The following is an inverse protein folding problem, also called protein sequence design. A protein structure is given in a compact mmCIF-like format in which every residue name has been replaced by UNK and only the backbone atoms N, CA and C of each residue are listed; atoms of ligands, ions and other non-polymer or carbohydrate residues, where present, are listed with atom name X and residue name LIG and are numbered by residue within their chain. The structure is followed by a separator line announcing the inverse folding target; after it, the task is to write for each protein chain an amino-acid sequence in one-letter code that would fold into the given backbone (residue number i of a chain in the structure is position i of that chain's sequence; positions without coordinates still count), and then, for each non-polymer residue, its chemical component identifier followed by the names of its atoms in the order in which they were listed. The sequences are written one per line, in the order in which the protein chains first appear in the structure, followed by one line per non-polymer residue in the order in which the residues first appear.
data_IF_871549134704
#
_entry.id   IF_871549134704
#
_cell.length_a   1.000
_cell.length_b   1.000
_cell.length_c   1.000
_cell.angle_alpha   90.00
_cell.angle_beta   90.00
_cell.angle_gamma   90.00
#
_symmetry.space_group_name_H-M   'P 1'
#
loop_
_entity.id
_entity.type
_entity.pdbx_description
1 polymer ?
#
# COMPACT_ATOMS: atom_id res chain seq x y z
N UNK A 1 9.42 25.23 2.23
CA UNK A 1 8.22 24.44 1.38
C UNK A 1 8.40 22.88 1.39
N UNK A 2 7.52 22.47 1.85
CA UNK A 2 7.27 21.38 2.03
C UNK A 2 6.90 20.75 0.14
N UNK A 3 7.89 19.83 -0.20
CA UNK A 3 7.39 19.37 -1.53
C UNK A 3 5.87 18.40 -1.55
N UNK A 4 5.35 19.00 -2.67
CA UNK A 4 4.40 17.85 -2.72
C UNK A 4 4.61 16.44 -3.33
N UNK A 5 4.25 15.56 -2.70
CA UNK A 5 4.90 13.79 -3.14
C UNK A 5 3.97 13.32 -3.50
N UNK A 6 3.93 12.54 -4.50
CA UNK A 6 2.36 12.12 -5.24
C UNK A 6 2.13 10.78 -4.80
N UNK A 7 3.47 10.03 -3.88
CA UNK A 7 3.61 8.80 -3.58
C UNK A 7 3.89 9.29 -2.01
N UNK A 8 3.01 8.39 -1.12
CA UNK A 8 3.36 8.90 0.24
C UNK A 8 2.10 9.29 0.79
N UNK A 9 0.85 9.09 2.16
CA UNK A 9 0.05 9.31 2.70
C UNK A 9 0.20 10.50 3.36
N UNK A 10 -0.08 11.93 3.26
CA UNK A 10 -0.57 12.80 4.63
C UNK A 10 -1.62 12.17 5.43
N UNK A 11 -1.65 12.94 6.76
CA UNK A 11 -3.12 12.65 7.44
C UNK A 11 -4.24 12.87 6.95
N UNK A 12 -3.88 14.32 6.17
CA UNK A 12 -5.56 14.93 5.86
C UNK A 12 -5.68 14.49 4.70
N UNK A 13 -5.33 13.75 3.68
CA UNK A 13 -5.32 13.27 2.79
C UNK A 13 -6.20 11.91 3.18
N UNK A 14 -5.77 11.21 4.01
CA UNK A 14 -6.55 9.91 4.45
C UNK A 14 -7.93 10.06 4.85
N UNK A 15 -8.12 11.08 6.14
CA UNK A 15 -9.62 11.60 6.31
C UNK A 15 -10.78 11.78 5.45
N UNK A 16 -10.61 12.43 4.10
CA UNK A 16 -10.96 12.96 3.09
C UNK A 16 -11.27 11.93 2.05
N UNK A 17 -10.14 11.05 1.71
CA UNK A 17 -10.57 9.60 0.87
C UNK A 17 -11.31 8.61 1.44
N UNK A 18 -11.66 8.48 2.98
CA UNK A 18 -12.67 7.44 3.48
C UNK A 18 -13.68 7.43 2.38
N UNK A 19 -14.61 8.87 1.87
CA UNK A 19 -15.41 8.83 1.33
C UNK A 19 -15.28 7.92 -0.07
N UNK A 20 -14.14 8.06 -0.83
CA UNK A 20 -13.97 7.34 -2.19
C UNK A 20 -13.56 5.93 -1.88
N UNK A 21 -13.55 5.32 -0.53
CA UNK A 21 -13.34 3.43 -0.51
C UNK A 21 -14.26 2.90 -0.93
N UNK A 22 -14.32 1.54 -1.68
CA UNK A 22 -15.68 1.34 -2.05
C UNK A 22 -15.86 0.21 -0.74
N UNK A 23 -17.27 0.01 -0.47
CA UNK A 23 -17.94 -0.52 0.55
C UNK A 23 -18.43 -2.15 0.63
N UNK A 24 -18.24 -2.44 -0.76
CA UNK A 24 -18.65 -3.68 -0.85
C UNK A 24 -17.66 -4.34 -2.04
N UNK A 25 -17.69 -5.82 -2.20
CA UNK A 25 -16.98 -6.22 -2.98
C UNK A 25 -17.17 -6.12 -4.69
N UNK A 26 -18.33 -6.08 -4.87
CA UNK A 26 -18.81 -5.23 -6.37
C UNK A 26 -18.74 -3.79 -6.44
N UNK A 27 -17.97 -3.25 -5.70
CA UNK A 27 -17.72 -1.92 -6.27
C UNK A 27 -15.88 -1.75 -5.96
N UNK A 28 -15.32 -2.72 -5.84
CA UNK A 28 -13.43 -2.69 -6.32
C UNK A 28 -13.81 -2.82 -7.17
N UNK A 29 -13.00 -2.11 -7.83
CA UNK A 29 -12.69 -2.12 -9.51
C UNK A 29 -11.72 -3.14 -9.45
N UNK A 30 -11.25 -3.91 -10.52
CA UNK A 30 -10.47 -4.91 -11.05
C UNK A 30 -10.17 -5.87 -9.75
N UNK A 31 -8.89 -6.33 -9.99
CA UNK A 31 -8.44 -7.75 -8.60
C UNK A 31 -9.11 -8.82 -9.26
N UNK A 32 -10.08 -8.92 -10.29
CA UNK A 32 -11.11 -10.05 -11.07
C UNK A 32 -10.80 -11.55 -10.23
N UNK A 33 -9.67 -11.82 -10.29
CA UNK A 33 -9.17 -13.21 -9.63
C UNK A 33 -8.87 -13.14 -8.33
N UNK A 34 -8.57 -12.21 -7.46
CA UNK A 34 -9.02 -12.07 -6.15
C UNK A 34 -10.19 -11.85 -5.34
N UNK A 35 -11.00 -11.21 -6.01
CA UNK A 35 -12.28 -10.87 -5.66
C UNK A 35 -13.58 -12.48 -5.65
N UNK A 36 -12.99 -12.78 -7.01
CA UNK A 36 -13.76 -14.28 -7.50
C UNK A 36 -13.55 -15.50 -6.25
N UNK A 37 -11.88 -15.55 -6.08
CA UNK A 37 -11.67 -16.24 -4.86
C UNK A 37 -12.59 -16.32 -3.60
N UNK A 38 -12.63 -14.90 -3.03
CA UNK A 38 -13.26 -13.93 -2.16
C UNK A 38 -14.63 -14.31 -1.98
N UNK A 39 -15.14 -14.21 -3.24
CA UNK A 39 -16.67 -14.56 -3.17
C UNK A 39 -17.17 -16.00 -2.76
N UNK A 40 -16.20 -17.11 -3.55
CA UNK A 40 -15.87 -18.12 -3.13
C UNK A 40 -15.68 -18.99 -1.46
N UNK A 41 -14.92 -17.96 -0.72
CA UNK A 41 -14.40 -17.99 0.39
C UNK A 41 -15.33 -17.78 1.69
N UNK A 42 -16.09 -17.07 1.58
CA UNK A 42 -16.86 -15.75 1.85
C UNK A 42 -18.14 -16.39 2.08
N UNK A 43 -18.85 -16.62 1.12
CA UNK A 43 -20.04 -17.62 1.17
C UNK A 43 -20.24 -19.30 1.85
N UNK A 44 -18.97 -19.26 1.76
CA UNK A 44 -18.47 -20.53 2.64
C UNK A 44 -18.45 -20.61 4.14
N UNK A 45 -17.84 -19.86 4.60
CA UNK A 45 -17.80 -18.80 5.79
C UNK A 45 -19.09 -18.80 6.43
N UNK A 46 -19.80 -18.00 5.80
CA UNK A 46 -21.12 -17.71 5.90
C UNK A 46 -22.13 -18.75 6.13
N UNK A 47 -22.15 -19.74 4.95
CA UNK A 47 -22.80 -21.00 5.16
C UNK A 47 -22.27 -21.50 6.32
N UNK A 48 -20.95 -21.99 6.88
CA UNK A 48 -21.27 -22.78 8.05
C UNK A 48 -20.96 -21.88 9.30
N UNK A 49 -21.47 -20.97 9.47
CA UNK A 49 -21.28 -20.14 10.56
C UNK A 49 -19.90 -20.20 11.39
N UNK A 50 -18.72 -19.89 10.80
CA UNK A 50 -17.48 -20.21 10.92
C UNK A 50 -17.03 -19.04 11.05
N UNK A 51 -15.60 -18.41 11.28
CA UNK A 51 -14.90 -17.58 11.19
C UNK A 51 -14.30 -17.57 9.81
N UNK A 52 -14.15 -16.63 8.76
CA UNK A 52 -13.15 -17.09 7.48
C UNK A 52 -12.10 -17.37 8.27
N UNK A 53 -11.45 -18.32 7.25
CA UNK A 53 -9.39 -18.24 7.24
C UNK A 53 -9.11 -17.39 6.78
N UNK A 54 -7.74 -17.52 7.79
CA UNK A 54 -6.58 -15.99 8.13
C UNK A 54 -6.19 -15.58 6.83
N UNK A 55 -6.64 -14.45 6.44
CA UNK A 55 -5.87 -14.06 5.28
C UNK A 55 -4.47 -13.42 5.51
N UNK A 56 -4.26 -13.62 3.98
CA UNK A 56 -2.78 -12.30 4.04
C UNK A 56 -3.01 -11.92 2.94
N UNK A 57 -3.09 -10.74 2.98
CA UNK A 57 -2.61 -9.14 2.08
C UNK A 57 -1.45 -8.62 1.19
N UNK A 58 -1.21 -9.07 -0.05
CA UNK A 58 0.26 -8.56 -0.32
C UNK A 58 0.08 -7.73 -1.38
N UNK A 59 1.38 -6.98 -1.73
CA UNK A 59 1.15 -6.30 -2.84
C UNK A 59 1.88 -4.71 -2.40
N UNK A 60 2.00 -4.20 -3.11
CA UNK A 60 2.41 -2.49 -3.17
C UNK A 60 1.51 -1.79 -2.39
N UNK A 61 2.15 -0.46 -1.67
CA UNK A 61 1.30 0.34 -0.83
C UNK A 61 0.65 1.29 -2.18
N UNK A 62 -0.84 1.29 -1.57
CA UNK A 62 -1.99 1.87 -2.04
C UNK A 62 -2.73 0.95 -3.27
N UNK A 63 -2.93 0.05 -3.20
CA UNK A 63 -3.56 -0.92 -4.15
C UNK A 63 -4.71 -1.67 -3.41
N UNK A 64 -5.09 -1.37 -2.25
CA UNK A 64 -6.46 -1.00 -1.40
C UNK A 64 -6.37 -2.66 -0.58
N UNK A 65 -5.27 -2.95 0.11
CA UNK A 65 -5.26 -3.73 0.85
C UNK A 65 -5.93 -3.41 1.86
N UNK A 66 -5.87 -2.51 2.72
CA UNK A 66 -6.85 -2.07 4.12
C UNK A 66 -8.26 -1.82 3.51
N UNK A 67 -8.21 -1.54 2.34
CA UNK A 67 -9.70 -1.12 1.78
C UNK A 67 -10.24 -3.38 1.33
N UNK A 68 -9.79 -3.83 0.95
CA UNK A 68 -10.30 -5.13 0.91
C UNK A 68 -10.67 -5.70 2.20
N UNK A 69 -9.69 -5.52 3.14
CA UNK A 69 -10.23 -6.32 4.58
C UNK A 69 -11.29 -5.65 5.13
N UNK A 70 -11.61 -4.45 4.74
CA UNK A 70 -12.73 -3.80 5.29
C UNK A 70 -13.96 -4.09 4.52
N UNK A 71 -14.01 -3.97 3.48
CA UNK A 71 -14.76 -5.29 2.53
C UNK A 71 -15.06 -6.38 2.63
N UNK A 72 -14.39 -7.28 3.45
CA UNK A 72 -14.18 -8.78 3.89
C UNK A 72 -14.75 -9.15 5.42
N UNK A 73 -14.72 -7.76 6.29
CA UNK A 73 -15.52 -7.59 7.87
C UNK A 73 -16.77 -7.24 7.34
N UNK A 74 -17.08 -6.15 6.24
CA UNK A 74 -18.36 -5.67 5.70
C UNK A 74 -19.48 -6.78 4.86
N UNK A 75 -18.55 -8.12 3.84
CA UNK A 75 -18.99 -8.52 3.74
C UNK A 75 -19.73 -9.42 5.05
N UNK A 76 -18.96 -10.23 5.55
CA UNK A 76 -19.33 -11.14 6.78
C UNK A 76 -20.51 -10.39 7.58
N UNK A 77 -19.73 -9.60 7.95
CA UNK A 77 -21.37 -8.99 8.93
C UNK A 77 -20.83 -8.63 10.20
N UNK A 78 -19.79 -8.41 9.95
CA UNK A 78 -18.88 -8.46 11.16
C UNK A 78 -18.39 -7.26 11.71
N UNK A 79 -17.42 -6.73 13.16
CA UNK A 79 -17.15 -6.01 13.13
C UNK A 79 -15.44 -5.89 12.55
N UNK A 80 -14.74 -5.11 12.65
CA UNK A 80 -12.92 -5.27 12.49
C UNK A 80 -12.68 -4.33 13.16
N UNK A 81 -11.55 -4.83 13.65
CA UNK A 81 -10.48 -3.86 14.57
C UNK A 81 -9.31 -3.56 13.49
N UNK A 82 -8.69 -2.75 13.53
CA UNK A 82 -7.59 -2.02 12.86
C UNK A 82 -6.13 -2.37 13.25
N UNK A 83 -5.16 -2.30 13.24
CA UNK A 83 -3.94 -1.75 13.68
C UNK A 83 -2.46 -2.05 12.97
N UNK A 84 -1.81 -1.41 13.29
CA UNK A 84 -0.33 -2.11 12.20
C UNK A 84 0.80 -2.78 13.08
N UNK A 85 1.62 -3.21 12.53
CA UNK A 85 2.64 -4.08 12.90
C UNK A 85 3.54 -3.30 14.09
N UNK A 86 3.62 -1.68 13.74
CA UNK A 86 4.38 -1.06 14.39
C UNK A 86 3.61 -0.54 15.95
N UNK A 87 2.18 -0.54 15.70
CA UNK A 87 1.69 -0.19 16.52
C UNK A 87 1.61 -0.82 17.97
N UNK A 88 2.06 -2.28 17.46
CA UNK A 88 1.56 -3.15 18.79
C UNK A 88 3.28 -3.04 18.96
N UNK A 89 2.76 -2.76 20.14
CA UNK A 89 4.59 -2.94 20.88
C UNK A 89 4.85 -3.85 21.91
N UNK A 90 4.28 -4.48 21.95
CA UNK A 90 4.15 -5.42 23.43
C UNK A 90 3.15 -6.44 23.62
N UNK A 91 3.13 -7.64 24.28
CA UNK A 91 2.07 -8.87 24.55
C UNK A 91 0.57 -7.99 24.83
N UNK A 92 0.79 -7.18 25.61
CA UNK A 92 -0.25 -6.53 26.79
C UNK A 92 -1.25 -5.85 25.52
N UNK A 93 -0.54 -4.63 24.66
CA UNK A 93 -1.60 -4.48 23.42
C UNK A 93 -2.28 -5.01 22.85
N UNK A 94 -1.28 -6.32 22.13
CA UNK A 94 -2.08 -7.46 21.20
C UNK A 94 -3.29 -8.22 22.57
N UNK A 95 -2.88 -9.00 23.26
CA UNK A 95 -4.03 -9.21 24.35
C UNK A 95 -5.31 -8.44 24.78
N UNK A 96 -4.98 -7.04 24.82
CA UNK A 96 -6.06 -5.99 25.29
C UNK A 96 -6.99 -5.95 23.93
N UNK A 97 -6.25 -6.20 22.53
CA UNK A 97 -7.47 -6.10 21.45
C UNK A 97 -7.74 -7.46 21.36
N UNK A 98 -7.35 -8.56 21.49
CA UNK A 98 -7.70 -9.67 21.07
C UNK A 98 -8.94 -10.11 22.06
N UNK A 99 -8.68 -9.78 23.54
CA UNK A 99 -9.95 -10.34 24.49
C UNK A 99 -10.65 -9.47 24.44
N UNK A 100 -11.05 -8.19 23.42
CA UNK A 100 -12.21 -7.33 23.55
C UNK A 100 -13.18 -7.43 21.93
N UNK A 101 -12.64 -8.86 21.30
CA UNK A 101 -13.18 -9.16 20.33
C UNK A 101 -14.48 -9.93 20.40
N UNK A 102 -15.18 -10.00 19.12
CA UNK A 102 -16.74 -10.58 19.20
C UNK A 102 -16.37 -11.73 18.84
N UNK A 103 -16.98 -13.02 18.83
CA UNK A 103 -17.24 -14.30 17.84
C UNK A 103 -16.95 -13.60 16.13
N UNK A 104 -16.05 -14.11 15.00
CA UNK A 104 -15.95 -14.08 14.26
C UNK A 104 -15.98 -12.67 13.32
N UNK A 105 -15.40 -11.71 14.80
CA UNK A 105 -14.41 -10.48 14.29
C UNK A 105 -13.11 -10.47 13.10
N UNK A 106 -13.29 -9.64 12.36
CA UNK A 106 -11.69 -9.19 12.04
C UNK A 106 -10.85 -8.79 12.77
N UNK A 107 -9.81 -9.07 12.36
CA UNK A 107 -8.52 -8.69 13.34
C UNK A 107 -7.37 -8.12 12.34
N UNK A 108 -7.39 -6.59 11.45
CA UNK A 108 -6.40 -6.27 10.82
C UNK A 108 -5.59 -5.46 11.07
N UNK A 109 -4.19 -6.43 10.69
CA UNK A 109 -2.93 -5.78 10.85
C UNK A 109 -2.16 -5.28 9.62
N UNK A 110 -2.15 -4.15 9.36
CA UNK A 110 -1.16 -3.44 8.69
C UNK A 110 0.15 -3.61 8.76
N UNK A 111 0.98 -3.59 7.66
CA UNK A 111 2.11 -3.63 7.39
C UNK A 111 2.66 -4.75 8.35
N UNK A 112 1.94 -5.91 8.47
CA UNK A 112 2.49 -7.15 9.75
C UNK A 112 3.59 -7.61 9.44
N UNK A 113 4.44 -7.40 8.78
CA UNK A 113 5.69 -8.07 8.67
C UNK A 113 7.06 -6.97 9.94
N UNK A 114 6.39 -5.80 9.66
CA UNK A 114 6.92 -5.30 10.96
C UNK A 114 6.27 -5.16 12.58
N UNK A 115 6.07 -6.51 12.93
CA UNK A 115 5.83 -6.71 14.12
C UNK A 115 6.59 -7.49 15.20
N UNK A 116 7.33 -6.95 16.10
CA UNK A 116 8.55 -7.50 16.98
C UNK A 116 7.83 -9.04 17.37
N UNK A 117 9.03 -9.83 16.99
CA UNK A 117 9.45 -11.09 16.95
C UNK A 117 8.62 -11.77 18.49
N UNK A 118 8.59 -11.31 19.80
CA UNK A 118 7.91 -11.14 20.94
C UNK A 118 6.63 -11.12 20.41
N UNK A 119 5.99 -10.33 19.70
CA UNK A 119 4.29 -9.88 19.64
C UNK A 119 3.84 -11.41 18.83
N UNK A 120 4.70 -11.36 17.64
CA UNK A 120 4.79 -12.22 16.76
C UNK A 120 4.06 -13.78 17.15
N UNK A 121 5.43 -14.20 18.27
CA UNK A 121 5.26 -15.52 18.94
C UNK A 121 4.05 -15.62 19.82
N UNK A 122 3.41 -14.53 19.63
CA UNK A 122 1.98 -14.79 20.49
C UNK A 122 0.97 -14.63 19.75
N UNK A 123 1.12 -14.06 18.60
CA UNK A 123 -0.06 -14.66 17.61
C UNK A 123 -0.10 -15.99 17.21
N UNK A 124 0.80 -16.63 17.39
CA UNK A 124 0.91 -17.79 16.76
C UNK A 124 -0.75 -19.31 17.55
N UNK A 125 -0.51 -19.06 18.99
CA UNK A 125 -1.27 -20.09 19.25
C UNK A 125 -2.71 -19.26 19.42
N UNK A 126 -3.06 -17.64 19.03
CA UNK A 126 -4.09 -17.30 18.89
C UNK A 126 -4.36 -17.36 17.71
N UNK A 127 -3.92 -17.56 16.62
CA UNK A 127 -4.64 -18.28 15.25
C UNK A 127 -4.79 -19.62 15.12
N UNK A 128 -3.84 -20.39 15.64
CA UNK A 128 -4.08 -21.52 15.77
C UNK A 128 -4.91 -22.24 16.50
N UNK A 129 -5.28 -21.64 17.88
CA UNK A 129 -6.24 -22.71 19.07
C UNK A 129 -7.30 -21.56 19.44
N UNK A 130 -7.58 -20.44 18.99
CA UNK A 130 -7.54 -19.40 19.53
C UNK A 130 -7.29 -19.22 21.55
N UNK A 131 -5.79 -18.97 21.63
CA UNK A 131 -5.38 -18.90 22.96
C UNK A 131 -4.13 -18.25 23.16
N UNK A 132 -4.08 -17.48 23.69
CA UNK A 132 -3.01 -16.43 24.58
C UNK A 132 -2.14 -16.58 25.63
N UNK A 133 -1.36 -17.33 25.78
CA UNK A 133 -0.18 -17.23 27.23
C UNK A 133 0.22 -15.80 27.04
N UNK A 134 -0.16 -14.92 28.46
CA UNK A 134 0.49 -13.65 28.91
C UNK A 134 1.21 -14.24 30.33
N UNK A 135 2.62 -13.35 30.10
CA UNK A 135 3.15 -13.72 31.67
C UNK A 135 2.70 -11.92 32.46
N UNK A 136 1.78 -12.31 33.79
CA UNK A 136 1.63 -11.11 34.12
C UNK A 136 3.24 -11.05 35.23
N UNK A 137 3.32 -9.87 35.82
CA UNK A 137 4.49 -9.77 36.73
C UNK A 137 5.82 -9.75 36.05
N UNK A 138 6.90 -9.12 37.02
CA UNK A 138 8.17 -9.28 36.44
C UNK A 138 9.18 -10.75 37.97
N UNK A 139 10.26 -10.85 37.41
CA UNK A 139 11.29 -11.88 38.41
C UNK A 139 10.42 -13.34 38.58
N UNK A 140 11.04 -13.95 39.58
CA UNK A 140 10.40 -15.46 40.05
C UNK A 140 8.84 -15.37 40.77
N UNK A 141 8.62 -14.37 40.84
CA UNK A 141 7.08 -14.15 40.61
C UNK A 141 6.17 -14.09 39.83
N UNK A 142 6.39 -14.07 38.51
CA UNK A 142 6.10 -13.94 37.31
C UNK A 142 4.61 -14.72 37.14
N UNK A 143 3.56 -15.06 36.78
CA UNK A 143 2.62 -16.07 36.63
C UNK A 143 2.25 -15.47 34.88
N UNK A 144 2.25 -16.93 34.57
CA UNK A 144 1.80 -17.62 33.06
C UNK A 144 0.29 -17.51 33.12
N UNK A 145 0.02 -16.88 32.76
CA UNK A 145 -2.00 -17.27 32.60
C UNK A 145 -2.22 -16.59 31.05
N UNK A 146 -3.35 -18.39 31.10
CA UNK A 146 -3.96 -18.49 29.91
C UNK A 146 -4.72 -17.97 29.60
N UNK A 147 -5.56 -17.47 28.58
CA UNK A 147 -6.71 -16.70 27.92
C UNK A 147 -7.14 -17.45 26.61
N UNK A 148 -8.49 -18.02 26.92
CA UNK A 148 -8.97 -18.32 25.52
C UNK A 148 -10.04 -16.78 25.08
N UNK A 149 -10.14 -17.52 23.87
CA UNK A 149 -10.39 -16.23 23.01
C UNK A 149 -11.67 -16.32 22.28
N UNK A 150 -12.68 -15.37 21.36
CA UNK A 150 -13.16 -15.73 20.59
C UNK A 150 -12.74 -16.00 19.29
N UNK A 151 -13.07 -17.31 18.45
CA UNK A 151 -12.61 -17.01 17.28
C UNK A 151 -12.76 -16.16 16.09
N UNK A 152 -12.24 -15.98 15.48
CA UNK A 152 -11.69 -14.86 14.57
C UNK A 152 -10.93 -14.96 13.97
N UNK A 153 -11.04 -14.21 12.49
CA UNK A 153 -10.20 -13.84 11.28
C UNK A 153 -9.26 -12.64 11.58
N UNK A 154 -7.80 -13.55 11.20
CA UNK A 154 -6.67 -12.52 11.05
C UNK A 154 -6.72 -12.08 9.60
N UNK A 155 -6.70 -10.91 9.66
CA UNK A 155 -5.93 -10.27 7.70
C UNK A 155 -4.67 -9.59 7.91
N UNK A 156 -3.73 -10.13 7.94
CA UNK A 156 -2.22 -9.67 7.55
C UNK A 156 -2.18 -9.05 6.40
N UNK A 157 -1.58 -7.36 6.36
CA UNK A 157 -1.35 -7.07 4.66
C UNK A 157 0.02 -7.12 4.78
N UNK A 158 1.07 -6.83 4.01
CA UNK A 158 1.95 -6.54 3.71
C UNK A 158 2.79 -6.31 2.49
N UNK A 159 3.36 -5.19 2.39
CA UNK A 159 4.38 -4.98 0.74
C UNK A 159 5.51 -5.76 0.51
N UNK A 160 5.70 -6.73 1.56
CA UNK A 160 6.83 -8.04 0.82
C UNK A 160 6.82 -8.54 1.81
N UNK A 161 5.93 -9.95 0.77
CA UNK A 161 5.96 -11.73 1.22
C UNK A 161 7.44 -11.81 2.10
N UNK A 162 8.41 -11.66 1.62
CA UNK A 162 9.54 -12.09 1.92
C UNK A 162 10.00 -11.86 3.25
N UNK A 163 9.57 -10.85 3.88
CA UNK A 163 9.95 -10.04 5.22
C UNK A 163 9.08 -10.72 6.39
N UNK A 164 7.94 -11.46 5.72
CA UNK A 164 7.06 -12.07 7.01
C UNK A 164 7.40 -13.75 7.63
N UNK A 165 7.73 -13.91 8.62
CA UNK A 165 8.50 -15.09 9.06
C UNK A 165 7.70 -16.52 8.15
N UNK A 166 8.80 -17.47 8.23
CA UNK A 166 7.96 -18.45 7.69
C UNK A 166 7.38 -19.24 9.01
N UNK A 167 6.97 -19.23 10.12
CA UNK A 167 5.81 -19.69 11.14
C UNK A 167 4.58 -18.86 11.07
N UNK A 168 4.84 -17.47 10.98
CA UNK A 168 3.91 -16.49 10.87
C UNK A 168 2.86 -16.82 9.45
N UNK A 169 3.96 -17.43 8.31
CA UNK A 169 2.94 -17.48 7.07
C UNK A 169 2.39 -18.42 6.69
N UNK A 170 3.13 -19.53 7.20
CA UNK A 170 2.52 -20.76 7.28
C UNK A 170 0.71 -20.91 8.03
N UNK A 171 0.56 -20.01 8.60
CA UNK A 171 -0.47 -19.86 9.29
C UNK A 171 -1.56 -19.20 8.79
N UNK A 172 -1.58 -18.75 7.54
CA UNK A 172 -2.06 -17.99 7.23
C UNK A 172 -2.95 -19.28 5.79
N UNK A 173 -4.01 -19.77 5.44
CA UNK A 173 -4.66 -20.66 4.96
C UNK A 173 -4.92 -19.90 3.58
N UNK A 174 -4.94 -18.82 3.67
CA UNK A 174 -5.33 -17.69 2.28
C UNK A 174 -4.38 -16.71 2.20
N UNK A 175 -4.09 -16.61 0.61
CA UNK A 175 -3.07 -15.26 0.40
C UNK A 175 -3.56 -14.57 -1.19
N UNK A 176 -3.26 -13.88 -0.92
CA UNK A 176 -3.89 -12.89 -2.06
C UNK A 176 -2.82 -11.87 -2.23
N UNK A 177 -2.39 -11.83 -3.75
CA UNK A 177 -1.46 -10.84 -4.31
C UNK A 177 -2.04 -9.63 -5.07
N UNK A 178 -2.39 -8.79 -5.14
CA UNK A 178 -2.85 -7.46 -4.78
C UNK A 178 -2.24 -6.89 -6.10
N UNK A 179 -2.18 -6.78 -7.40
CA UNK A 179 -1.43 -6.37 -8.66
C UNK A 179 -1.68 -5.08 -8.64
N UNK A 180 -0.85 -4.48 -9.90
CA UNK A 180 -1.14 -2.75 -10.35
C UNK A 180 -2.25 -3.25 -11.38
N UNK A 181 -2.88 -1.82 -11.24
CA UNK A 181 -4.26 -1.95 -11.60
C UNK A 181 -4.20 -1.73 -13.47
N UNK A 182 -4.98 -2.20 -14.24
CA UNK A 182 -4.75 -1.35 -15.65
C UNK A 182 -5.52 -0.36 -16.05
N UNK A 183 -4.66 0.39 -16.60
CA UNK A 183 -5.45 1.59 -17.11
C UNK A 183 -6.80 2.18 -17.49
N UNK A 184 -7.93 1.08 -17.74
CA UNK A 184 -8.86 0.97 -18.38
C UNK A 184 -9.95 0.84 -16.35
N UNK A 185 -9.10 0.16 -15.34
CA UNK A 185 -9.43 0.11 -14.03
C UNK A 185 -9.10 1.35 -13.75
N UNK A 186 -8.19 1.84 -13.70
CA UNK A 186 -7.77 3.32 -13.31
C UNK A 186 -8.86 4.56 -13.90
N UNK A 187 -9.07 4.40 -14.88
CA UNK A 187 -10.09 5.25 -15.58
C UNK A 187 -11.32 5.74 -14.88
N UNK A 188 -11.59 3.85 -14.79
CA UNK A 188 -13.35 3.64 -13.89
C UNK A 188 -13.16 4.05 -12.67
N UNK A 189 -12.18 4.08 -12.09
CA UNK A 189 -12.07 4.15 -10.77
C UNK A 189 -11.79 6.04 -10.60
N UNK A 190 -11.40 6.99 -11.64
CA UNK A 190 -11.20 8.47 -11.82
C UNK A 190 -12.71 8.77 -11.58
N UNK A 191 -13.19 8.12 -12.68
CA UNK A 191 -14.50 8.33 -13.27
C UNK A 191 -15.85 8.23 -12.18
N UNK A 192 -15.65 7.46 -11.30
CA UNK A 192 -16.22 7.07 -10.16
C UNK A 192 -16.29 7.98 -8.78
N UNK A 193 -14.83 8.27 -8.64
CA UNK A 193 -14.55 8.89 -7.54
C UNK A 193 -14.65 10.82 -7.84
N UNK A 194 -14.78 11.12 -9.26
CA UNK A 194 -15.05 12.21 -9.28
C UNK A 194 -16.41 12.60 -9.15
N UNK A 195 -17.19 11.10 -9.84
CA UNK A 195 -19.28 11.45 -9.37
C UNK A 195 -19.71 12.06 -7.71
N UNK A 196 -17.99 10.82 -7.06
CA UNK A 196 -18.71 11.17 -5.61
C UNK A 196 -18.29 12.50 -5.07
N UNK A 197 -17.20 12.82 -5.53
CA UNK A 197 -16.54 14.27 -5.51
C UNK A 197 -17.44 15.70 -5.62
N UNK A 198 -18.44 14.77 -6.89
CA UNK A 198 -19.11 16.22 -7.28
C UNK A 198 -18.65 16.95 -8.38
N UNK A 199 -17.96 16.33 -9.00
CA UNK A 199 -16.83 16.85 -10.47
C UNK A 199 -17.04 15.96 -11.56
N UNK A 200 -17.63 16.68 -12.78
CA UNK A 200 -17.50 15.93 -13.90
C UNK A 200 -16.17 15.61 -14.30
N UNK A 201 -15.73 14.39 -14.52
CA UNK A 201 -14.60 14.24 -15.31
C UNK A 201 -14.87 13.21 -16.96
N UNK A 202 -13.85 13.50 -18.01
CA UNK A 202 -14.32 13.36 -19.33
C UNK A 202 -13.31 12.41 -18.99
N UNK A 203 -13.44 11.24 -20.33
CA UNK A 203 -12.33 9.75 -20.21
C UNK A 203 -11.10 10.21 -20.76
N UNK A 204 -11.22 11.29 -21.35
CA UNK A 204 -9.82 11.70 -21.97
C UNK A 204 -9.14 12.47 -20.58
N UNK A 205 -9.93 13.30 -19.96
CA UNK A 205 -9.22 13.67 -18.53
C UNK A 205 -8.94 12.48 -17.38
N UNK A 206 -9.87 11.74 -17.64
CA UNK A 206 -9.79 10.44 -16.11
C UNK A 206 -8.26 9.38 -17.07
N UNK A 207 -8.38 9.35 -18.54
CA UNK A 207 -7.31 8.84 -19.01
C UNK A 207 -5.42 9.32 -19.00
N UNK A 208 -5.86 11.05 -18.74
CA UNK A 208 -4.31 11.38 -18.36
C UNK A 208 -4.01 11.44 -17.41
N UNK A 209 -5.03 11.59 -16.18
CA UNK A 209 -4.51 11.58 -14.88
C UNK A 209 -4.46 9.65 -14.90
N UNK A 210 -4.86 8.49 -15.11
CA UNK A 210 -5.02 7.57 -14.98
C UNK A 210 -3.47 7.14 -15.49
N UNK A 211 -3.01 7.47 -16.31
CA UNK A 211 -1.56 7.47 -17.33
C UNK A 211 -0.56 7.73 -16.35
N UNK A 212 -0.92 8.76 -15.57
CA UNK A 212 0.10 9.34 -14.12
C UNK A 212 -0.19 8.23 -12.87
N UNK A 213 -0.68 8.06 -13.22
CA UNK A 213 -1.23 6.99 -11.63
C UNK A 213 -0.54 6.07 -11.01
N UNK A 214 0.71 5.81 -11.81
CA UNK A 214 1.52 4.95 -11.44
C UNK A 214 0.85 3.32 -11.01
N UNK A 215 -0.72 3.18 -12.17
CA UNK A 215 -0.79 1.79 -11.95
C UNK A 215 -1.73 1.96 -10.75
N UNK A 216 -1.73 2.86 -9.85
CA UNK A 216 -2.02 2.58 -8.23
C UNK A 216 -3.44 3.67 -7.79
N UNK A 217 -4.38 3.10 -7.12
CA UNK A 217 -5.80 3.49 -7.00
C UNK A 217 -5.33 4.80 -6.10
N UNK A 218 -4.88 4.63 -5.01
CA UNK A 218 -4.33 6.23 -4.02
C UNK A 218 -3.81 6.84 -4.60
N UNK A 219 -2.92 6.95 -5.88
CA UNK A 219 -2.16 8.00 -6.62
C UNK A 219 -3.56 8.64 -7.33
N UNK A 220 -4.42 7.70 -8.46
CA UNK A 220 -5.00 7.72 -8.90
C UNK A 220 -5.98 9.26 -8.36
N UNK A 221 -6.88 8.76 -7.35
CA UNK A 221 -7.65 9.48 -6.56
C UNK A 221 -7.21 10.79 -5.73
N UNK A 222 -5.61 10.64 -5.31
CA UNK A 222 -4.98 12.11 -5.10
C UNK A 222 -4.73 13.02 -6.55
N UNK A 223 -4.24 12.63 -7.27
CA UNK A 223 -4.13 13.17 -8.46
C UNK A 223 -5.69 13.89 -8.67
N UNK A 224 -6.67 13.21 -8.71
CA UNK A 224 -8.50 13.76 -9.22
C UNK A 224 -8.40 14.72 -8.43
N UNK A 225 -8.06 14.33 -6.93
CA UNK A 225 -8.41 15.83 -5.94
C UNK A 225 -8.05 17.05 -6.32
N UNK A 226 -6.59 17.01 -6.54
CA UNK A 226 -5.72 18.21 -6.66
C UNK A 226 -6.08 18.54 -8.20
N UNK A 227 -6.18 17.84 -9.07
CA UNK A 227 -6.61 18.63 -10.57
C UNK A 227 -8.32 18.95 -10.32
N UNK A 228 -9.20 18.25 -9.18
CA UNK A 228 -10.75 18.94 -8.85
C UNK A 228 -10.13 20.62 -8.37
N UNK A 229 -9.37 20.44 -7.47
CA UNK A 229 -9.01 21.63 -6.38
C UNK A 229 -8.56 22.72 -8.19
N UNK A 230 -7.67 22.74 -8.69
CA UNK A 230 -7.06 23.47 -10.33
C UNK A 230 -8.48 23.92 -10.85
N UNK A 231 -9.32 22.85 -11.60
CA UNK A 231 -10.52 22.82 -12.03
C UNK A 231 -11.57 23.64 -11.43
N UNK A 232 -11.87 23.61 -10.39
CA UNK A 232 -13.05 24.62 -9.57
C UNK A 232 -11.75 26.15 -9.67
N UNK A 233 -10.78 26.72 -9.43
CA UNK A 233 -10.28 27.80 -9.25
C UNK A 233 -9.69 28.60 -10.50
N UNK A 234 -9.11 27.54 -11.91
CA UNK A 234 -8.37 27.99 -13.01
C UNK A 234 -9.50 27.31 -14.36
N UNK A 235 -10.22 26.66 -13.98
CA UNK A 235 -11.34 26.19 -15.01
C UNK A 235 -12.55 26.45 -14.78
N UNK A 236 -13.85 25.77 -15.48
CA UNK A 236 -15.12 25.72 -15.68
C UNK A 236 -15.55 24.85 -14.42
N UNK A 237 -14.89 24.02 -13.64
CA UNK A 237 -15.56 22.87 -13.03
C UNK A 237 -15.50 21.53 -13.57
N UNK A 238 -14.86 21.43 -14.73
CA UNK A 238 -15.33 20.16 -15.66
C UNK A 238 -13.53 19.66 -15.93
N UNK A 239 -13.36 18.12 -15.76
CA UNK A 239 -11.96 17.88 -16.05
C UNK A 239 -11.73 17.18 -17.27
N UNK A 240 -11.18 17.50 -17.91
CA UNK A 240 -10.93 17.48 -19.45
C UNK A 240 -9.37 17.08 -19.87
N UNK A 241 -8.99 16.40 -20.61
CA UNK A 241 -7.57 16.15 -20.90
C UNK A 241 -6.60 17.73 -20.43
N UNK A 242 -6.92 18.65 -21.31
CA UNK A 242 -6.41 20.16 -21.05
C UNK A 242 -6.27 20.41 -19.48
N UNK A 243 -7.53 20.33 -18.84
CA UNK A 243 -7.15 20.68 -17.35
C UNK A 243 -6.46 19.84 -16.71
N UNK A 244 -6.38 18.62 -16.66
CA UNK A 244 -5.71 17.30 -16.07
C UNK A 244 -4.02 17.67 -16.51
N UNK A 245 -3.84 17.71 -17.66
CA UNK A 245 -2.69 18.23 -18.34
C UNK A 245 -2.01 19.58 -17.64
N UNK A 246 -2.65 20.18 -17.38
CA UNK A 246 -2.27 21.53 -16.75
C UNK A 246 -2.44 21.55 -15.12
N UNK A 247 -2.91 21.18 -14.67
CA UNK A 247 -2.84 20.74 -13.34
C UNK A 247 -1.39 19.71 -12.83
N UNK A 248 -1.53 18.91 -13.59
CA UNK A 248 -0.43 17.86 -13.59
C UNK A 248 0.94 18.67 -13.44
N UNK A 249 1.29 19.68 -14.50
CA UNK A 249 2.29 20.30 -15.06
C UNK A 249 2.45 21.34 -13.90
N UNK A 250 1.54 21.34 -13.11
CA UNK A 250 1.68 22.49 -11.80
C UNK A 250 2.47 21.75 -10.63
N UNK A 251 1.78 20.43 -10.41
CA UNK A 251 1.98 19.43 -9.59
C UNK A 251 3.40 19.04 -9.68
N UNK A 252 4.45 19.20 -10.91
CA UNK A 252 5.32 18.69 -11.54
C UNK A 252 5.56 17.18 -11.33
N UNK A 253 4.74 16.93 -12.17
CA UNK A 253 4.08 15.36 -12.55
C UNK A 253 4.50 15.30 -13.89
N UNK A 254 5.33 14.15 -14.33
CA UNK A 254 6.09 14.35 -16.08
C UNK A 254 4.96 13.13 -16.32
N UNK A 255 5.21 12.88 -17.75
CA UNK A 255 4.51 11.90 -18.85
C UNK A 255 4.61 10.55 -18.15
N UNK A 256 5.60 10.37 -17.32
CA UNK A 256 6.04 8.96 -16.76
C UNK A 256 5.32 8.81 -15.78
N UNK A 257 4.64 10.08 -15.08
CA UNK A 257 4.26 10.13 -14.00
C UNK A 257 5.26 10.11 -12.28
N UNK A 258 6.61 10.77 -12.73
CA UNK A 258 7.06 10.75 -11.95
C UNK A 258 6.84 12.21 -11.94
N UNK A 259 7.29 12.52 -10.08
CA UNK A 259 7.23 13.66 -9.46
C UNK A 259 8.79 14.44 -9.03
N UNK A 260 8.76 14.87 -8.26
CA UNK A 260 9.80 16.01 -7.87
C UNK A 260 11.38 14.95 -7.62
N UNK A 261 11.07 14.00 -6.31
CA UNK A 261 11.63 13.43 -5.41
C UNK A 261 11.87 12.21 -6.40
N UNK A 262 11.31 11.54 -7.13
CA UNK A 262 11.64 10.19 -8.55
C UNK A 262 12.70 11.13 -8.99
N UNK A 263 12.57 12.37 -9.63
CA UNK A 263 13.49 13.00 -10.57
C UNK A 263 14.69 13.52 -9.77
N UNK A 264 14.62 13.31 -8.14
CA UNK A 264 15.67 14.00 -7.50
C UNK A 264 16.64 12.39 -7.37
N UNK A 265 16.07 11.36 -7.06
CA UNK A 265 16.61 10.10 -7.57
C UNK A 265 17.43 9.32 -8.56
N UNK A 266 16.75 9.77 -9.83
CA UNK A 266 17.63 9.22 -10.83
C UNK A 266 18.72 10.62 -11.15
N UNK A 267 18.17 11.69 -10.61
CA UNK A 267 19.40 12.69 -11.18
C UNK A 267 20.50 12.52 -9.72
N UNK A 268 20.35 12.42 -9.09
CA UNK A 268 21.60 11.72 -8.03
C UNK A 268 22.18 10.67 -8.34
N UNK A 269 21.14 9.44 -8.93
CA UNK A 269 22.30 8.01 -9.51
C UNK A 269 22.55 8.83 -10.24
N UNK A 270 22.31 9.40 -11.50
CA UNK A 270 23.16 9.87 -12.35
C UNK A 270 24.27 10.89 -12.43
N UNK A 271 23.94 12.08 -12.00
CA UNK A 271 25.11 13.31 -12.10
C UNK A 271 25.27 13.26 -10.88
N UNK A 272 25.55 12.33 -9.39
CA UNK A 272 26.37 12.77 -8.48
C UNK A 272 27.44 10.94 -8.07
N UNK A 273 26.65 10.25 -8.77
CA UNK A 273 27.09 9.04 -8.58
C UNK A 273 27.42 8.28 -10.12
N UNK A 274 27.16 8.80 -11.04
CA UNK A 274 27.85 8.45 -12.27
C UNK A 274 27.59 7.01 -12.53
N UNK A 275 25.51 7.30 -12.30
CA UNK A 275 24.88 5.88 -12.75
C UNK A 275 24.98 4.54 -11.64
N UNK A 276 25.64 4.69 -10.58
CA UNK A 276 25.87 3.67 -9.50
C UNK A 276 27.15 3.08 -9.41
N UNK A 277 27.24 2.02 -9.38
CA UNK A 277 26.41 1.77 -7.67
C UNK A 277 26.25 2.02 -6.19
N UNK A 278 24.89 2.87 -6.24
CA UNK A 278 24.90 3.64 -4.45
C UNK A 278 24.25 2.91 -3.60
N UNK A 279 24.64 2.61 -2.06
CA UNK A 279 24.24 2.22 -1.25
C UNK A 279 22.86 3.38 -1.09
N UNK A 280 22.12 2.52 -0.57
CA UNK A 280 20.35 3.45 -0.15
C UNK A 280 20.60 4.11 0.78
N UNK A 281 21.57 3.67 2.10
CA UNK A 281 22.31 5.14 2.94
C UNK A 281 22.51 6.03 2.80
N UNK A 282 23.30 6.12 1.82
CA UNK A 282 24.47 7.11 0.77
C UNK A 282 23.14 7.90 0.28
N UNK A 283 22.56 7.01 -0.71
CA UNK A 283 21.46 7.42 -1.55
C UNK A 283 20.69 8.65 -1.21
N UNK A 284 20.06 8.21 0.01
CA UNK A 284 19.42 8.92 0.99
C UNK A 284 19.91 10.29 1.52
N UNK A 285 20.91 9.91 2.20
CA UNK A 285 21.55 10.99 2.63
C UNK A 285 22.38 11.99 2.19
N UNK A 286 22.34 11.58 0.19
CA UNK A 286 22.72 12.77 -0.59
C UNK A 286 21.28 13.50 -1.07
N UNK A 287 20.03 13.22 -0.60
CA UNK A 287 19.14 13.74 -0.60
C UNK A 287 18.03 14.52 0.18
N UNK A 288 18.77 14.18 1.69
CA UNK A 288 18.40 14.51 2.73
C UNK A 288 17.33 13.76 3.24
N UNK A 289 17.00 12.72 2.76
CA UNK A 289 15.90 11.88 2.75
C UNK A 289 15.58 10.78 3.63
N UNK A 290 14.70 10.10 4.60
CA UNK A 290 14.80 8.84 4.94
C UNK A 290 15.31 7.56 4.43
N UNK A 291 15.43 6.45 4.52
CA UNK A 291 16.10 5.44 4.17
C UNK A 291 14.14 4.89 3.53
N UNK A 292 13.86 4.83 4.40
CA UNK A 292 12.17 4.24 4.19
C UNK A 292 11.49 4.88 3.11
N UNK A 293 11.93 6.24 3.19
CA UNK A 293 11.04 6.80 2.28
C UNK A 293 11.24 6.48 0.67
N UNK A 294 12.71 6.20 0.38
CA UNK A 294 13.55 6.04 -0.98
C UNK A 294 12.78 4.50 -0.90
N UNK A 295 12.66 3.31 -0.21
CA UNK A 295 12.46 1.93 -0.66
C UNK A 295 10.99 2.01 -0.60
N UNK A 296 10.50 2.65 0.22
CA UNK A 296 9.16 2.27 -0.12
C UNK A 296 7.67 3.28 -0.95
N UNK A 297 8.94 4.42 -0.77
CA UNK A 297 7.71 5.22 -1.78
C UNK A 297 8.21 5.20 -3.19
N UNK A 298 9.35 5.22 -3.33
CA UNK A 298 10.31 5.61 -4.58
C UNK A 298 10.29 4.54 -5.52
N UNK A 299 11.19 3.96 -5.07
CA UNK A 299 12.03 2.66 -5.73
C UNK A 299 11.28 2.00 -6.08
N UNK A 300 9.85 1.22 -5.60
CA UNK A 300 8.89 0.36 -6.31
C UNK A 300 8.37 0.80 -7.21
N UNK A 301 8.11 2.04 -8.16
CA UNK A 301 7.64 2.78 -8.96
C UNK A 301 9.26 2.44 -9.71
N UNK A 302 10.33 3.27 -9.88
CA UNK A 302 11.58 3.40 -10.80
C UNK A 302 11.88 1.91 -10.89
N UNK A 303 11.81 1.04 -10.03
CA UNK A 303 12.06 -0.80 -10.38
C UNK A 303 11.39 -0.86 -11.13
N UNK A 304 9.88 -0.84 -11.26
CA UNK A 304 8.95 -1.51 -11.96
C UNK A 304 9.11 -0.98 -13.58
N UNK A 305 8.99 0.19 -13.43
CA UNK A 305 9.14 0.85 -14.70
C UNK A 305 10.83 0.57 -15.23
N UNK A 306 11.74 0.20 -15.00
CA UNK A 306 13.05 -0.26 -15.13
C UNK A 306 14.00 1.11 -15.39
N UNK A 307 13.53 2.01 -14.72
CA UNK A 307 14.10 3.34 -14.09
C UNK A 307 15.94 2.66 -13.73
N UNK A 308 15.51 1.79 -12.78
CA UNK A 308 16.27 1.78 -11.39
C UNK A 308 16.75 -0.18 -11.45
N UNK A 309 17.45 -0.22 -11.47
CA UNK A 309 18.19 -1.61 -10.65
C UNK A 309 18.46 -2.24 -9.06
N UNK A 310 18.26 -2.62 -8.53
CA UNK A 310 18.91 -3.38 -7.35
C UNK A 310 20.42 -4.42 -7.85
N UNK A 311 21.35 -4.18 -7.10
CA UNK A 311 22.12 -5.18 -7.56
C UNK A 311 22.72 -5.51 -6.02
N UNK A 312 23.64 -6.17 -5.60
CA UNK A 312 24.36 -6.33 -4.26
C UNK A 312 25.27 -5.34 -3.88
N UNK A 313 25.85 -4.62 -4.59
CA UNK A 313 26.76 -3.28 -4.46
C UNK A 313 25.98 -1.82 -4.42
N UNK A 314 24.62 -2.19 -4.75
CA UNK A 314 23.52 -0.48 -4.47
C UNK A 314 22.78 -0.59 -5.74
N UNK A 315 22.02 0.69 -5.63
CA UNK A 315 21.12 0.78 -6.89
C UNK A 315 21.89 1.33 -8.24
N UNK A 316 21.63 1.30 -9.34
CA UNK A 316 22.02 1.49 -10.41
C UNK A 316 21.16 1.96 -11.62
N UNK A 317 21.06 3.36 -12.42
CA UNK A 317 20.35 3.48 -13.16
C UNK A 317 20.45 3.15 -14.59
N UNK A 318 19.09 3.03 -15.01
CA UNK A 318 19.41 2.19 -16.34
C UNK A 318 19.23 3.36 -17.63
N UNK A 319 19.60 2.47 -19.16
CA UNK A 319 19.53 3.23 -19.80
C UNK A 319 18.00 3.99 -20.13
N UNK A 320 17.24 3.93 -19.63
CA UNK A 320 15.67 4.67 -19.65
C UNK A 320 15.49 5.35 -18.02
N UNK A 321 16.69 5.59 -17.78
CA UNK A 321 16.13 7.03 -16.75
C UNK A 321 17.60 7.53 -17.72
N UNK A 322 18.75 7.39 -18.03
CA UNK A 322 19.42 8.59 -19.07
C UNK A 322 18.62 9.24 -19.99
N UNK A 323 17.75 8.34 -20.37
CA UNK A 323 16.72 9.14 -21.99
C UNK A 323 15.76 9.79 -21.61
N UNK A 324 15.54 9.74 -20.47
CA UNK A 324 14.41 10.09 -19.66
C UNK A 324 14.62 11.25 -18.94
N UNK A 325 15.85 11.41 -18.43
CA UNK A 325 16.48 12.72 -17.96
C UNK A 325 17.13 13.77 -19.42
N UNK A 326 16.77 13.00 -20.45
CA UNK A 326 17.80 13.73 -21.70
C UNK A 326 19.51 13.53 -21.64
N UNK A 327 19.60 12.97 -21.13
CA UNK A 327 21.38 12.48 -20.47
C UNK A 327 21.50 11.10 -22.10
N UNK A 328 23.24 11.37 -22.46
CA UNK A 328 23.40 9.78 -22.95
C UNK A 328 24.18 9.11 -21.63
N UNK A 329 23.78 8.03 -21.69
CA UNK A 329 24.75 7.07 -20.79
C UNK A 329 26.25 6.55 -21.13
N UNK A 330 26.71 7.39 -20.08
CA UNK A 330 28.64 6.88 -20.67
C UNK A 330 28.62 5.75 -20.88
N UNK A 331 29.14 6.25 -22.81
CA UNK A 331 29.66 4.36 -23.29
C UNK A 331 30.25 3.27 -22.63
N UNK A 332 29.98 2.36 -22.29
CA UNK A 332 29.99 1.34 -21.67
C UNK A 332 31.09 1.43 -19.88
N UNK A 333 30.26 0.84 -19.42
CA UNK A 333 30.93 0.19 -18.14
C UNK A 333 30.14 -1.07 -18.05
N UNK A 334 29.82 -1.93 -19.31
CA UNK A 334 29.91 -3.43 -19.07
C UNK A 334 30.81 -4.49 -18.83
N UNK A 335 31.39 -4.53 -18.02
CA UNK A 335 32.30 -5.56 -17.51
C UNK A 335 33.60 -5.83 -17.72
N UNK A 336 34.49 -4.93 -17.01
CA UNK A 336 35.95 -5.40 -16.89
C UNK A 336 36.07 -5.81 -15.43
#
# INVERSE_FOLDING_TARGET
MRTERIAGAEPEDERSAINLRPSRLDEFIGQEETKEKLRIYLAAAKNREEPLDHVLLQGPPGLGKTTLAQIIASELGVDIRISSGPAIEKAGDLASILTNMRPHDVFFIDEIHRLRRNVEEILYPAMEDYKIDIILGEGPNAQSLRIDLPPFTLIGATTHAGLISAPMRDRFEVSFRLGFYSMEDLRTIIIRAGRILGIEVSHDGAEELAMRARGTPRIANRLLRRTRDYAEVRGDGHIDRDIARRSLVLLRIDEAGLDELDHAVLDALINKFDGGPVGLETLAASLSEERDTITDVVEPFLLQEGFIQRTPQGRIATDRAYVHLGKKAAANRLFD
#
